data_IF_689617362664
#
_entry.id   IF_689617362664
#
_cell.length_a   1.000
_cell.length_b   1.000
_cell.length_c   1.000
_cell.angle_alpha   90.00
_cell.angle_beta   90.00
_cell.angle_gamma   90.00
#
_symmetry.space_group_name_H-M   'P 1'
#
loop_
_entity.id
_entity.type
_entity.pdbx_description
1 polymer ?
#
# COMPACT_ATOMS: atom_id res chain seq x y z
N UNK A 1 -6.93 2.63 -24.86
CA UNK A 1 -5.99 3.30 -25.57
C UNK A 1 -5.14 3.04 -26.85
N UNK A 2 -5.34 2.72 -27.98
CA UNK A 2 -4.54 2.24 -28.89
C UNK A 2 -3.63 3.77 -29.11
N UNK A 3 -2.39 3.45 -29.27
CA UNK A 3 -1.67 4.60 -29.23
C UNK A 3 -1.10 3.99 -31.25
N UNK A 4 -0.44 4.81 -32.17
CA UNK A 4 -0.06 4.64 -33.52
C UNK A 4 1.35 4.98 -33.26
N UNK A 5 2.54 4.26 -32.97
CA UNK A 5 3.73 4.12 -33.32
C UNK A 5 4.32 4.10 -34.38
N UNK A 6 4.32 4.85 -35.69
CA UNK A 6 5.52 4.41 -36.75
C UNK A 6 6.51 4.93 -36.64
N UNK A 7 7.59 3.64 -36.35
CA UNK A 7 8.95 3.96 -36.17
C UNK A 7 9.51 3.73 -37.68
N UNK A 8 9.33 4.31 -38.39
CA UNK A 8 9.95 4.85 -39.79
C UNK A 8 10.12 3.77 -40.98
N UNK A 9 9.47 2.24 -40.68
CA UNK A 9 9.48 1.55 -42.31
C UNK A 9 8.00 1.18 -42.76
N UNK A 10 8.38 0.73 -43.44
CA UNK A 10 7.10 0.72 -45.10
C UNK A 10 5.80 0.65 -44.28
N UNK A 11 4.86 0.65 -44.23
CA UNK A 11 3.30 1.43 -43.78
C UNK A 11 2.98 -0.28 -43.89
N UNK A 12 2.94 -1.39 -44.89
CA UNK A 12 2.75 -2.50 -44.67
C UNK A 12 2.44 -3.78 -43.55
N UNK A 13 3.11 -3.43 -42.74
CA UNK A 13 2.66 -4.08 -41.66
C UNK A 13 2.33 -3.53 -40.20
N UNK A 14 1.00 -3.15 -40.10
CA UNK A 14 0.49 -2.20 -38.83
C UNK A 14 0.74 -3.68 -38.04
N UNK A 15 1.49 -3.56 -37.01
CA UNK A 15 0.89 -4.22 -35.49
C UNK A 15 0.35 -3.53 -34.53
N UNK A 16 -0.67 -4.53 -34.14
CA UNK A 16 -1.92 -3.45 -33.39
C UNK A 16 -1.79 -4.51 -32.33
N UNK A 17 -0.81 -4.03 -31.07
CA UNK A 17 -0.55 -4.27 -29.43
C UNK A 17 -1.32 -3.56 -29.13
N UNK A 18 -2.08 -4.56 -28.03
CA UNK A 18 -2.77 -4.13 -26.57
C UNK A 18 -1.92 -3.51 -25.78
N UNK A 19 -1.98 -2.22 -25.38
CA UNK A 19 -1.10 -1.52 -24.59
C UNK A 19 -1.97 -1.75 -23.42
N UNK A 20 -1.56 -2.98 -22.56
CA UNK A 20 -1.88 -3.06 -21.22
C UNK A 20 -1.01 -2.85 -20.06
N UNK A 21 -1.34 -1.71 -19.33
CA UNK A 21 -0.95 -0.75 -18.45
C UNK A 21 -0.71 -1.79 -16.85
N UNK A 22 0.36 -2.53 -17.21
CA UNK A 22 0.79 -3.64 -16.40
C UNK A 22 1.66 -3.51 -15.77
N UNK A 23 2.86 -2.44 -15.49
CA UNK A 23 3.47 -2.20 -14.97
C UNK A 23 3.49 -3.33 -13.42
N UNK A 24 2.42 -3.51 -13.04
CA UNK A 24 2.11 -3.93 -11.81
C UNK A 24 1.25 -4.95 -11.79
N UNK A 25 0.65 -5.46 -12.73
CA UNK A 25 -0.74 -6.20 -12.93
C UNK A 25 -1.19 -7.17 -13.37
N UNK A 26 0.47 -8.13 -14.17
CA UNK A 26 0.03 -9.08 -14.88
C UNK A 26 1.26 -9.72 -14.87
N UNK A 27 1.18 -11.09 -15.26
CA UNK A 27 2.25 -12.34 -15.20
C UNK A 27 3.41 -11.61 -16.40
N UNK A 28 4.01 -10.77 -15.94
CA UNK A 28 4.74 -10.17 -17.40
C UNK A 28 6.27 -10.41 -16.75
N UNK A 29 7.28 -10.74 -17.22
CA UNK A 29 8.67 -11.56 -17.10
C UNK A 29 9.03 -10.48 -16.23
N UNK A 30 8.73 -9.45 -15.76
CA UNK A 30 9.14 -8.03 -14.67
C UNK A 30 8.42 -8.69 -13.57
N UNK A 31 8.99 -9.79 -12.50
CA UNK A 31 8.57 -9.58 -11.06
C UNK A 31 8.85 -8.02 -10.39
N UNK A 32 8.00 -7.02 -10.28
CA UNK A 32 8.58 -5.91 -9.24
C UNK A 32 8.62 -6.76 -8.05
N UNK A 33 9.78 -7.04 -7.23
CA UNK A 33 9.56 -7.61 -5.86
C UNK A 33 8.47 -7.14 -4.75
N UNK A 34 7.62 -7.82 -3.99
CA UNK A 34 6.10 -7.77 -3.73
C UNK A 34 6.78 -7.73 -2.04
N UNK A 35 6.81 -6.28 -1.60
CA UNK A 35 7.33 -6.50 -0.18
C UNK A 35 6.41 -6.55 0.65
N UNK A 36 5.22 -5.96 0.81
CA UNK A 36 4.37 -5.89 2.35
C UNK A 36 3.21 -5.63 1.80
N UNK A 37 1.78 -6.54 2.74
CA UNK A 37 0.86 -6.26 2.76
C UNK A 37 -0.12 -6.04 3.96
N UNK A 38 -0.42 -4.83 3.72
CA UNK A 38 -1.83 -4.05 5.00
C UNK A 38 -3.07 -3.77 4.33
N UNK A 39 -3.69 -4.43 5.35
CA UNK A 39 -5.05 -3.87 5.41
C UNK A 39 -5.78 -4.90 7.06
N UNK A 40 -6.56 -3.68 7.12
CA UNK A 40 -7.20 -4.26 8.51
C UNK A 40 -8.84 -4.23 8.45
N UNK A 41 -9.46 -5.04 9.13
CA UNK A 41 -10.74 -5.33 9.50
C UNK A 41 -11.36 -5.13 10.82
N UNK A 42 -12.12 -3.98 10.98
CA UNK A 42 -12.59 -3.18 12.02
C UNK A 42 -14.09 -4.17 12.44
N UNK A 43 -14.85 -5.17 11.59
CA UNK A 43 -15.69 -5.77 11.25
C UNK A 43 -17.02 -4.77 11.66
N UNK A 44 -17.34 -3.82 11.38
CA UNK A 44 -18.26 -2.74 11.38
C UNK A 44 -18.08 -1.62 12.36
N UNK A 45 -16.98 -1.64 13.61
CA UNK A 45 -16.83 -0.65 14.53
C UNK A 45 -16.28 0.41 13.76
N UNK A 46 -15.99 1.84 14.22
CA UNK A 46 -15.33 2.63 14.07
C UNK A 46 -13.56 2.98 13.90
N UNK A 47 -13.32 2.77 12.81
CA UNK A 47 -11.66 2.48 12.69
C UNK A 47 -11.15 3.64 13.85
N UNK A 48 -11.27 4.89 13.87
CA UNK A 48 -10.54 5.81 14.62
C UNK A 48 -10.53 5.59 16.03
N UNK A 49 -12.23 5.38 16.47
CA UNK A 49 -12.38 4.37 17.85
C UNK A 49 -11.55 3.83 18.62
N UNK A 50 -11.58 3.13 17.54
CA UNK A 50 -11.02 1.73 17.71
C UNK A 50 -9.28 1.93 18.04
N UNK A 51 -8.81 2.59 17.41
CA UNK A 51 -7.58 2.24 17.22
C UNK A 51 -7.37 3.31 18.34
N UNK A 52 -7.38 4.14 18.84
CA UNK A 52 -7.59 5.17 19.79
C UNK A 52 -7.72 4.64 21.16
N UNK A 53 -8.59 3.86 21.56
CA UNK A 53 -8.43 2.92 22.24
C UNK A 53 -7.52 1.76 22.46
N UNK A 54 -7.32 1.22 20.93
CA UNK A 54 -5.50 0.71 21.26
C UNK A 54 -4.00 1.25 21.58
N UNK A 55 -4.39 2.30 21.34
CA UNK A 55 -3.20 3.32 21.97
C UNK A 55 -3.65 3.20 23.17
N UNK A 56 -4.21 3.67 23.32
CA UNK A 56 -4.83 4.43 25.28
C UNK A 56 -4.45 2.77 26.01
N UNK A 57 -4.61 1.62 25.53
CA UNK A 57 -4.64 0.51 26.07
C UNK A 57 -2.97 0.19 26.26
N UNK A 58 -2.48 0.22 25.54
CA UNK A 58 -1.11 0.08 25.01
C UNK A 58 -0.18 0.98 25.36
N UNK A 59 -0.84 2.63 26.31
CA UNK A 59 0.18 3.47 26.92
C UNK A 59 0.73 4.40 25.80
N UNK A 60 0.39 4.49 24.61
CA UNK A 60 0.55 5.60 23.29
C UNK A 60 -0.11 6.60 23.56
N UNK A 61 0.82 8.15 23.37
CA UNK A 61 -0.08 9.20 22.99
C UNK A 61 -1.04 9.38 21.85
N UNK A 62 -0.27 9.24 21.38
CA UNK A 62 -0.40 9.41 19.85
C UNK A 62 -0.02 8.39 18.98
N UNK A 63 -0.58 8.59 17.27
CA UNK A 63 -0.41 7.80 16.50
C UNK A 63 0.93 7.74 15.75
N UNK A 64 1.44 9.51 16.21
CA UNK A 64 3.35 9.67 15.62
C UNK A 64 4.50 8.72 17.10
N UNK A 65 3.77 8.71 18.07
CA UNK A 65 4.39 7.79 19.28
C UNK A 65 5.04 6.22 18.97
N UNK A 66 4.22 5.76 18.01
CA UNK A 66 4.30 4.14 17.25
C UNK A 66 5.48 4.15 16.56
N UNK A 67 6.08 5.63 15.83
CA UNK A 67 7.19 5.62 14.73
C UNK A 67 8.88 4.71 15.66
N UNK A 68 8.62 5.06 17.11
CA UNK A 68 9.84 4.93 17.85
C UNK A 68 9.63 4.01 17.99
N UNK A 69 8.94 3.23 18.48
CA UNK A 69 8.88 1.83 18.19
C UNK A 69 8.50 0.41 17.39
N UNK A 70 7.64 1.09 16.18
CA UNK A 70 7.73 0.43 15.10
C UNK A 70 8.42 0.72 13.69
N UNK A 71 9.44 -0.12 13.60
CA UNK A 71 10.51 0.06 12.51
C UNK A 71 9.78 -0.08 10.85
N UNK A 72 9.48 1.69 10.41
CA UNK A 72 8.69 1.85 9.26
C UNK A 72 10.14 1.65 7.58
N UNK A 73 9.35 1.43 6.74
CA UNK A 73 10.48 1.13 5.74
C UNK A 73 10.70 2.98 5.28
N UNK A 74 12.43 2.40 5.19
CA UNK A 74 13.03 4.41 4.86
C UNK A 74 12.65 4.35 4.13
N UNK A 75 12.46 3.98 2.85
CA UNK A 75 12.25 4.65 1.45
C UNK A 75 10.43 4.16 0.84
N UNK A 76 10.84 5.23 0.03
CA UNK A 76 9.10 5.62 -0.77
C UNK A 76 8.93 4.14 -1.62
N UNK A 77 7.61 4.01 -1.29
CA UNK A 77 7.09 2.61 -2.32
C UNK A 77 5.86 2.76 -2.81
N UNK A 78 5.69 1.92 -3.64
CA UNK A 78 4.29 2.12 -4.34
C UNK A 78 3.03 1.26 -3.76
N UNK A 79 1.83 2.42 -4.05
CA UNK A 79 0.95 1.78 -3.17
C UNK A 79 -0.21 0.71 -4.27
N UNK A 80 -0.71 -0.25 -4.41
CA UNK A 80 -1.58 -0.53 -5.06
C UNK A 80 -2.77 -1.48 -4.30
N UNK A 81 -4.24 -1.05 -4.63
CA UNK A 81 -5.17 -1.85 -3.78
C UNK A 81 -5.16 -3.16 -3.99
N UNK A 82 -5.50 -4.19 -2.48
CA UNK A 82 -4.98 -5.79 -2.53
C UNK A 82 -6.50 -5.60 -2.46
N UNK A 83 -6.79 -7.28 -3.41
CA UNK A 83 -7.86 -8.00 -2.66
C UNK A 83 -7.68 -9.12 -1.47
N UNK A 84 -6.60 -9.60 -0.96
CA UNK A 84 -6.11 -10.22 0.06
C UNK A 84 -7.21 -10.08 1.36
N UNK A 85 -7.88 -11.03 2.23
CA UNK A 85 -8.32 -10.97 3.53
C UNK A 85 -7.67 -10.36 4.29
N UNK A 86 -8.39 -8.99 5.14
CA UNK A 86 -7.26 -8.09 5.83
C UNK A 86 -7.49 -9.05 7.08
N UNK A 87 -6.52 -8.37 7.96
CA UNK A 87 -5.91 -8.63 9.49
C UNK A 87 -7.44 -8.64 10.18
N UNK A 88 -8.09 -9.21 10.56
CA UNK A 88 -9.01 -8.97 11.89
C UNK A 88 -8.82 -8.44 13.25
N UNK A 89 -8.71 -6.91 13.58
CA UNK A 89 -8.67 -6.38 14.44
C UNK A 89 -9.23 -7.08 16.23
N UNK A 90 -9.81 -7.77 16.28
CA UNK A 90 -10.37 -8.61 17.09
C UNK A 90 -9.82 -9.90 17.60
N UNK A 91 -9.05 -10.19 16.32
CA UNK A 91 -8.20 -11.52 16.74
C UNK A 91 -6.86 -11.82 16.73
N UNK A 92 -6.34 -10.10 16.23
CA UNK A 92 -4.24 -9.99 15.86
C UNK A 92 -4.11 -9.55 17.53
N UNK A 93 -2.64 -9.40 17.71
CA UNK A 93 -1.73 -8.67 18.68
C UNK A 93 -2.14 -7.01 18.27
N UNK A 94 -2.15 -6.50 19.21
CA UNK A 94 -2.76 -4.92 19.47
C UNK A 94 -1.57 -4.13 18.61
N UNK A 95 0.53 -4.95 19.16
CA UNK A 95 1.11 -3.96 18.55
C UNK A 95 1.24 -4.59 16.78
N UNK A 96 1.07 -5.63 16.44
CA UNK A 96 0.55 -5.71 15.03
C UNK A 96 -0.55 -4.79 14.17
N UNK A 97 -1.80 -4.91 15.27
CA UNK A 97 -3.05 -3.80 14.10
C UNK A 97 -2.20 -2.40 14.57
N UNK A 98 -1.96 -2.29 15.41
CA UNK A 98 -0.97 -0.40 15.67
C UNK A 98 0.15 -0.46 14.67
N UNK A 99 0.86 -1.15 14.30
CA UNK A 99 1.93 -1.38 13.43
C UNK A 99 1.23 -1.27 11.62
N UNK A 100 0.26 -2.05 11.54
CA UNK A 100 -0.31 -1.63 9.99
C UNK A 100 -1.05 -0.70 10.20
N UNK A 101 -1.61 0.08 11.09
CA UNK A 101 -2.32 1.25 11.11
C UNK A 101 -2.02 2.24 11.27
N UNK A 102 -0.41 2.25 11.57
CA UNK A 102 0.90 3.40 11.39
C UNK A 102 1.28 3.54 9.98
N UNK A 103 1.45 2.11 9.40
CA UNK A 103 1.87 1.84 8.19
C UNK A 103 0.68 2.28 7.24
N UNK A 104 -0.43 2.23 7.32
CA UNK A 104 -1.37 2.86 6.51
C UNK A 104 -1.73 4.16 6.63
N UNK A 105 -1.32 4.87 8.00
CA UNK A 105 -1.67 6.16 8.04
C UNK A 105 -0.38 6.82 6.91
N UNK A 106 1.04 6.30 7.20
CA UNK A 106 2.07 6.96 6.12
C UNK A 106 1.70 6.56 4.39
N UNK A 107 0.66 5.65 3.81
CA UNK A 107 0.34 5.36 2.90
C UNK A 107 -1.05 6.82 2.17
N UNK A 108 -1.06 7.00 1.32
CA UNK A 108 -1.88 7.82 0.30
C UNK A 108 -2.13 6.43 -0.84
N UNK A 109 -3.34 6.65 -1.66
CA UNK A 109 -3.67 5.88 -2.64
C UNK A 109 -2.71 5.08 -3.21
N UNK A 110 -1.34 5.65 -3.45
CA UNK A 110 -0.67 5.44 -4.37
C UNK A 110 0.47 5.51 -4.06
N UNK A 111 1.03 6.03 -3.02
CA UNK A 111 2.12 6.34 -2.60
C UNK A 111 2.50 6.40 -1.29
N UNK A 112 3.71 4.77 -0.74
CA UNK A 112 4.13 4.82 0.73
C UNK A 112 5.34 6.24 0.89
N UNK A 113 5.09 7.33 1.86
CA UNK A 113 6.56 7.86 1.96
C UNK A 113 6.54 7.80 3.62
N UNK A 114 7.79 7.62 4.32
CA UNK A 114 7.97 7.47 5.42
C UNK A 114 8.05 8.83 6.07
N UNK A 115 8.21 9.58 5.35
CA UNK A 115 8.39 11.19 5.94
C UNK A 115 7.80 12.06 6.28
N UNK A 116 6.35 11.55 5.70
CA UNK A 116 4.98 11.95 5.99
C UNK A 116 4.46 12.11 7.28
N UNK A 117 3.56 13.14 8.04
CA UNK A 117 2.79 12.27 9.41
C UNK A 117 2.08 11.35 8.99
N UNK A 118 1.73 10.45 10.39
CA UNK A 118 1.05 9.53 10.78
C UNK A 118 -0.54 9.86 10.80
N UNK A 119 -1.16 10.03 9.26
CA UNK A 119 -2.90 10.80 9.51
C UNK A 119 -3.94 8.99 9.61
N UNK A 120 -4.82 8.55 10.36
CA UNK A 120 -5.24 8.32 10.69
C UNK A 120 -6.67 8.90 9.79
N UNK A 121 -7.65 8.50 8.78
CA UNK A 121 -8.56 8.86 8.35
C UNK A 121 -9.02 7.69 8.30
N UNK A 122 -11.09 7.75 8.41
CA UNK A 122 -11.85 6.33 7.79
C UNK A 122 -11.34 6.00 6.91
N UNK A 123 -10.67 7.04 5.43
CA UNK A 123 -10.42 6.17 4.30
C UNK A 123 -9.13 5.56 4.02
N UNK A 124 -7.84 6.22 5.17
CA UNK A 124 -6.55 5.70 5.50
C UNK A 124 -6.75 4.14 5.60
N UNK A 125 -7.62 3.74 6.66
CA UNK A 125 -7.52 2.79 8.00
C UNK A 125 -8.56 1.77 6.89
N UNK A 126 -9.42 2.50 6.18
CA UNK A 126 -10.39 0.91 5.52
C UNK A 126 -9.54 0.59 4.58
N UNK A 127 -8.29 0.95 3.66
CA UNK A 127 -7.41 0.78 2.53
C UNK A 127 -6.79 -0.70 2.96
N UNK A 128 -6.87 -2.01 1.56
CA UNK A 128 -6.35 -2.74 1.62
C UNK A 128 -4.48 -2.63 0.51
N UNK A 129 -3.93 -2.56 0.63
CA UNK A 129 -2.78 -2.26 0.00
C UNK A 129 -1.61 -3.53 -0.04
N UNK A 130 -1.16 -3.49 -0.99
CA UNK A 130 0.10 -4.02 -1.26
C UNK A 130 1.38 -3.02 -1.25
N UNK A 131 2.58 -3.38 -1.41
CA UNK A 131 3.52 -2.16 -1.42
C UNK A 131 4.72 -3.19 -2.44
N UNK A 132 5.12 -2.01 -3.71
CA UNK A 132 6.38 -2.06 -4.61
C UNK A 132 7.20 -1.59 -3.87
N UNK A 133 8.44 -2.22 -4.06
CA UNK A 133 9.98 -1.41 -4.60
C UNK A 133 10.16 -0.93 -5.70
N UNK A 134 9.91 0.46 -6.26
CA UNK A 134 10.15 0.72 -7.18
C UNK A 134 11.36 0.72 -8.03
N UNK A 135 12.59 0.59 -6.92
CA UNK A 135 13.92 0.37 -7.65
C UNK A 135 14.14 -1.24 -7.97
N UNK A 136 13.44 -2.02 -7.59
CA UNK A 136 13.32 -3.50 -8.15
C UNK A 136 13.14 -4.00 -9.15
N UNK A 137 12.94 -2.84 -10.11
CA UNK A 137 12.62 -2.77 -11.65
C UNK A 137 13.66 -2.97 -12.34
N UNK A 138 14.78 -1.85 -11.74
CA UNK A 138 16.36 -1.82 -12.37
C UNK A 138 17.15 -2.56 -12.24
N UNK A 139 17.05 -3.70 -10.84
CA UNK A 139 18.06 -4.20 -10.44
C UNK A 139 18.34 -5.78 -11.35
#
# INVERSE_FOLDING_TARGET
MILYCNTGGPSSRTRVEHVVSSLLGGDGLARCPHQIRWGLDFEGRDPITVLHELLASEGFADAEALRETVSAVGKRLICRPDKAPPLVVSSAPAMDVLSQAMMLGLCTATLYNPSRPVLWTQASLTRRLELFDPEGFYS
#
